data_IF_197852104331
#
_entry.id   IF_197852104331
#
_cell.length_a   1.000
_cell.length_b   1.000
_cell.length_c   1.000
_cell.angle_alpha   90.00
_cell.angle_beta   90.00
_cell.angle_gamma   90.00
#
_symmetry.space_group_name_H-M   'P 1'
#
loop_
_entity.id
_entity.type
_entity.pdbx_description
1 polymer ?
#
# COMPACT_ATOMS: atom_id res chain seq x y z
N UNK A 1 36.22 13.72 -23.49
CA UNK A 1 35.61 14.00 -21.64
C UNK A 1 34.94 12.67 -21.55
N UNK A 2 35.70 12.07 -20.50
CA UNK A 2 35.65 10.65 -19.09
C UNK A 2 34.25 10.89 -18.93
N UNK A 3 33.42 10.08 -18.94
CA UNK A 3 32.15 9.74 -18.61
C UNK A 3 32.05 10.18 -16.74
N UNK A 4 31.55 10.32 -16.00
CA UNK A 4 31.20 10.50 -14.68
C UNK A 4 31.42 9.06 -14.30
N UNK A 5 32.02 8.40 -13.34
CA UNK A 5 31.77 7.20 -12.90
C UNK A 5 30.72 7.37 -11.85
N UNK A 6 29.13 6.48 -11.64
CA UNK A 6 28.62 6.71 -10.84
C UNK A 6 28.63 5.74 -9.45
N UNK A 7 29.17 5.94 -8.34
CA UNK A 7 29.87 5.11 -7.29
C UNK A 7 28.27 3.86 -6.97
N UNK A 8 28.05 2.75 -6.56
CA UNK A 8 27.38 1.99 -5.48
C UNK A 8 26.86 3.00 -4.08
N UNK A 9 25.55 2.95 -3.90
CA UNK A 9 25.28 3.77 -2.82
C UNK A 9 26.32 3.35 -1.77
N UNK A 10 26.35 4.25 -0.50
CA UNK A 10 26.91 4.64 0.25
C UNK A 10 26.00 4.20 1.36
N UNK A 11 26.51 3.07 2.01
CA UNK A 11 25.52 2.94 3.22
C UNK A 11 23.94 2.65 2.87
N UNK A 12 23.11 1.90 2.09
CA UNK A 12 22.20 1.60 2.20
C UNK A 12 21.69 0.90 3.24
N UNK A 13 20.21 1.40 3.62
CA UNK A 13 19.35 0.64 5.06
C UNK A 13 18.22 0.25 3.90
N UNK A 14 18.11 -1.09 4.26
CA UNK A 14 17.14 -1.41 3.95
C UNK A 14 16.19 -1.50 4.77
N UNK A 15 14.63 -0.49 4.96
CA UNK A 15 13.94 0.04 5.79
C UNK A 15 13.39 -1.10 5.76
N UNK A 16 11.67 -1.33 4.27
CA UNK A 16 10.77 -1.94 3.83
C UNK A 16 10.33 -2.10 2.50
N UNK A 17 10.75 -3.22 1.46
CA UNK A 17 10.12 -3.87 0.85
C UNK A 17 8.51 -3.76 0.89
N UNK A 18 7.76 -2.80 0.04
CA UNK A 18 6.07 -3.06 0.01
C UNK A 18 5.44 -4.24 -1.04
N UNK A 19 4.64 -5.21 -0.83
CA UNK A 19 4.59 -6.07 -1.78
C UNK A 19 2.99 -5.97 -1.42
N UNK A 20 2.17 -6.06 -2.76
CA UNK A 20 1.33 -6.63 -2.86
C UNK A 20 0.88 -7.97 -2.92
N UNK A 21 0.18 -8.51 -2.17
CA UNK A 21 -0.81 -10.21 -1.97
C UNK A 21 -1.75 -10.10 -3.31
N UNK A 22 -1.69 -10.50 -4.25
CA UNK A 22 -2.36 -10.66 -5.39
C UNK A 22 -3.66 -11.77 -4.66
N UNK A 23 -3.09 -12.78 -4.08
CA UNK A 23 -4.45 -13.65 -3.96
C UNK A 23 -5.71 -12.81 -2.95
N UNK A 24 -5.03 -11.90 -2.32
CA UNK A 24 -5.40 -11.65 -0.87
C UNK A 24 -6.19 -10.29 -1.08
N UNK A 25 -5.29 -9.14 -1.94
CA UNK A 25 -4.95 -7.87 -1.77
C UNK A 25 -4.59 -7.29 -1.38
N UNK A 26 -3.73 -7.80 -0.22
CA UNK A 26 -3.31 -7.07 1.02
C UNK A 26 -1.87 -6.68 1.00
N UNK A 27 -1.52 -5.93 1.45
CA UNK A 27 -0.20 -5.24 1.30
C UNK A 27 1.21 -5.60 2.57
N UNK A 28 2.04 -6.44 2.42
CA UNK A 28 3.02 -6.57 3.39
C UNK A 28 4.16 -5.89 3.32
N UNK A 29 4.45 -5.72 4.54
CA UNK A 29 5.97 -5.12 4.59
C UNK A 29 5.66 -3.43 4.83
N UNK A 30 4.53 -3.13 5.01
CA UNK A 30 3.95 -1.55 4.76
C UNK A 30 4.68 -0.94 6.40
N UNK A 31 5.29 0.15 6.42
CA UNK A 31 5.49 1.05 7.95
C UNK A 31 4.41 1.01 8.38
N UNK A 32 3.96 0.84 10.13
CA UNK A 32 3.32 1.16 10.88
C UNK A 32 2.43 2.24 10.77
N UNK A 33 3.41 3.39 10.46
CA UNK A 33 2.32 4.71 10.45
C UNK A 33 1.78 4.71 8.85
N UNK A 34 1.72 4.00 8.25
CA UNK A 34 1.11 3.78 6.62
C UNK A 34 -0.23 2.89 7.25
N UNK A 35 0.10 1.66 7.89
CA UNK A 35 -1.30 0.81 7.85
C UNK A 35 -2.48 1.57 8.48
N UNK A 36 -2.26 2.56 9.80
CA UNK A 36 -3.25 3.16 9.99
C UNK A 36 -3.76 3.94 9.30
N UNK A 37 -2.68 4.81 8.60
CA UNK A 37 -3.22 5.72 7.35
C UNK A 37 -4.31 5.07 6.57
N UNK A 38 -3.93 4.13 6.07
CA UNK A 38 -4.87 3.15 4.61
C UNK A 38 -5.90 2.55 5.60
N UNK A 39 -5.96 2.41 6.77
CA UNK A 39 -7.20 1.91 7.98
C UNK A 39 -8.12 2.99 7.82
N UNK A 40 -7.39 4.35 8.47
CA UNK A 40 -8.47 5.42 8.33
C UNK A 40 -9.07 5.90 7.17
N UNK A 41 -8.60 5.85 6.63
CA UNK A 41 -8.67 6.30 5.25
C UNK A 41 -9.75 5.29 4.37
N UNK A 42 -9.88 4.15 4.81
CA UNK A 42 -10.62 3.19 4.00
C UNK A 42 -11.70 2.59 4.72
N UNK A 43 -11.92 3.22 6.33
CA UNK A 43 -12.91 3.41 6.84
C UNK A 43 -13.63 4.82 6.59
N UNK A 44 -12.97 5.92 6.44
CA UNK A 44 -13.49 6.79 6.01
C UNK A 44 -14.11 6.82 4.49
N UNK A 45 -13.40 6.20 3.38
CA UNK A 45 -13.89 6.09 2.10
C UNK A 45 -15.54 5.13 2.10
N UNK A 46 -15.75 4.13 2.91
CA UNK A 46 -16.75 3.05 3.05
C UNK A 46 -17.63 3.85 3.73
N UNK A 47 -17.46 4.63 4.38
CA UNK A 47 -18.61 5.61 5.44
C UNK A 47 -19.87 6.47 4.12
N UNK A 48 -18.90 7.31 3.45
CA UNK A 48 -18.89 7.90 2.58
C UNK A 48 -20.02 7.22 1.32
N UNK A 49 -19.23 5.99 1.06
CA UNK A 49 -19.72 5.06 -0.18
C UNK A 49 -20.75 3.92 0.51
N UNK A 50 -21.82 4.20 1.59
CA UNK A 50 -22.28 2.98 2.35
C UNK A 50 -23.01 1.97 1.62
N UNK A 51 -23.73 2.82 0.30
CA UNK A 51 -24.72 2.40 -0.71
C UNK A 51 -23.92 1.87 -1.57
N UNK A 52 -23.02 1.96 -2.10
CA UNK A 52 -22.60 1.13 -2.86
C UNK A 52 -21.51 -0.01 -2.20
N UNK A 53 -20.86 0.05 -1.34
CA UNK A 53 -20.75 -1.30 -0.55
C UNK A 53 -21.69 -2.02 -0.20
N UNK A 54 -22.35 -1.70 0.26
CA UNK A 54 -23.55 -3.00 0.69
C UNK A 54 -24.38 -3.43 -0.70
N UNK A 55 -24.40 -2.77 -1.87
CA UNK A 55 -24.57 -3.17 -3.31
C UNK A 55 -24.11 -4.28 -3.69
N UNK A 56 -22.14 -4.07 -3.87
CA UNK A 56 -21.11 -5.01 -3.96
C UNK A 56 -21.09 -6.26 -2.92
N UNK A 57 -21.60 -6.01 -1.81
CA UNK A 57 -21.97 -7.45 -1.20
C UNK A 57 -23.34 -7.95 -1.58
N UNK A 58 -24.59 -7.44 -1.55
CA UNK A 58 -25.31 -8.16 -2.36
C UNK A 58 -24.90 -8.65 -3.85
N UNK A 59 -23.81 -8.30 -4.81
CA UNK A 59 -23.97 -8.78 -6.31
C UNK A 59 -22.73 -10.28 -5.38
N UNK A 60 -21.82 -10.05 -4.57
CA UNK A 60 -21.41 -11.58 -4.71
C UNK A 60 -22.18 -12.78 -3.21
N UNK A 61 -22.88 -12.49 -2.87
CA UNK A 61 -24.24 -13.25 -2.17
C UNK A 61 -24.89 -13.78 -3.37
#
# INVERSE_FOLDING_TARGET
>A
SKRPEISTPYNPIHLTHVRSNPSTGEFTGLPDGWKQTLQKNNNRYQEKNRQAVAETLKFYQ
#
